data_IF_709091288885
#
_entry.id   IF_709091288885
#
_cell.length_a   1.000
_cell.length_b   1.000
_cell.length_c   1.000
_cell.angle_alpha   90.00
_cell.angle_beta   90.00
_cell.angle_gamma   90.00
#
_symmetry.space_group_name_H-M   'P 1'
#
loop_
_entity.id
_entity.type
_entity.pdbx_description
1 polymer ?
#
# COMPACT_ATOMS: atom_id res chain seq x y z
N UNK A 1 -24.62 33.87 -47.04
CA UNK A 1 -25.47 33.25 -48.11
C UNK A 1 -25.01 31.79 -48.23
N UNK A 2 -25.98 30.89 -47.59
CA UNK A 2 -25.72 29.41 -47.92
C UNK A 2 -25.23 29.24 -49.27
N UNK A 3 -24.28 28.68 -49.55
CA UNK A 3 -23.93 27.84 -50.72
C UNK A 3 -24.56 26.43 -50.86
N UNK A 4 -25.75 25.97 -51.87
CA UNK A 4 -26.17 24.71 -51.94
C UNK A 4 -25.46 24.04 -52.76
N UNK A 5 -24.24 24.06 -53.09
CA UNK A 5 -23.50 23.01 -54.01
C UNK A 5 -22.40 22.55 -52.87
N UNK A 6 -22.25 23.60 -51.76
CA UNK A 6 -20.96 23.36 -50.38
C UNK A 6 -21.98 22.44 -49.57
N UNK A 7 -23.35 23.19 -49.29
CA UNK A 7 -23.81 22.15 -48.39
C UNK A 7 -24.52 20.68 -49.05
N UNK A 8 -24.32 20.52 -49.96
CA UNK A 8 -24.55 19.00 -50.50
C UNK A 8 -22.97 18.34 -50.48
N UNK A 9 -22.22 19.32 -50.64
CA UNK A 9 -20.52 18.43 -50.32
C UNK A 9 -20.60 18.48 -49.04
N UNK A 10 -20.84 19.04 -48.28
CA UNK A 10 -20.97 19.03 -46.45
C UNK A 10 -21.76 17.37 -46.37
N UNK A 11 -22.87 17.54 -46.90
CA UNK A 11 -23.79 16.09 -46.11
C UNK A 11 -22.98 14.93 -46.90
N UNK A 12 -22.68 14.67 -48.11
CA UNK A 12 -21.87 13.62 -49.03
C UNK A 12 -21.13 12.91 -47.97
N UNK A 13 -20.56 14.32 -47.68
CA UNK A 13 -18.49 13.35 -46.36
C UNK A 13 -19.30 13.08 -45.08
N UNK A 14 -20.66 13.71 -44.57
CA UNK A 14 -21.16 13.50 -43.71
C UNK A 14 -21.45 11.97 -43.45
N UNK A 15 -22.35 11.12 -44.47
CA UNK A 15 -22.82 10.28 -45.28
C UNK A 15 -21.49 8.81 -45.25
N UNK A 16 -20.21 9.64 -45.95
CA UNK A 16 -19.43 8.96 -45.91
C UNK A 16 -18.63 8.32 -44.42
N UNK A 17 -18.46 9.69 -43.58
CA UNK A 17 -17.81 9.12 -42.48
C UNK A 17 -18.91 8.37 -41.68
N UNK A 18 -20.23 8.67 -41.27
CA UNK A 18 -21.01 7.53 -40.61
C UNK A 18 -20.77 6.53 -41.20
N UNK A 19 -21.12 6.44 -42.51
CA UNK A 19 -20.82 4.98 -42.99
C UNK A 19 -19.57 4.22 -43.10
N UNK A 20 -18.05 4.98 -43.01
CA UNK A 20 -17.31 4.22 -42.84
C UNK A 20 -16.95 4.12 -41.09
N UNK A 21 -17.34 5.01 -40.08
CA UNK A 21 -17.28 4.85 -39.00
C UNK A 21 -17.88 3.71 -37.87
N UNK A 22 -18.69 3.56 -39.36
CA UNK A 22 -19.74 2.41 -38.69
C UNK A 22 -19.50 0.90 -38.91
N UNK A 23 -18.15 0.96 -39.66
CA UNK A 23 -17.87 -0.79 -40.05
C UNK A 23 -16.57 -0.60 -38.82
N UNK A 24 -16.55 -2.06 -37.95
CA UNK A 24 -15.74 -1.97 -36.82
C UNK A 24 -14.24 -2.40 -37.66
N UNK A 25 -14.12 -2.51 -38.92
CA UNK A 25 -12.71 -2.66 -39.39
C UNK A 25 -12.40 -1.41 -39.37
N UNK A 26 -12.92 -0.78 -40.00
CA UNK A 26 -12.47 0.71 -40.01
C UNK A 26 -12.03 1.51 -38.37
N UNK A 27 -12.58 1.19 -37.33
CA UNK A 27 -12.34 1.78 -36.03
C UNK A 27 -11.39 1.01 -35.58
N UNK A 28 -11.16 -0.39 -36.03
CA UNK A 28 -10.14 -1.22 -35.29
C UNK A 28 -8.84 -0.62 -36.17
N UNK A 29 -8.84 -0.28 -37.26
CA UNK A 29 -7.35 -0.07 -37.98
C UNK A 29 -7.44 1.62 -37.67
N UNK A 30 -8.19 2.39 -37.56
CA UNK A 30 -7.78 3.67 -36.90
C UNK A 30 -7.15 3.87 -35.55
N UNK A 31 -7.47 2.90 -34.51
CA UNK A 31 -6.88 2.88 -33.45
C UNK A 31 -5.94 2.40 -33.65
N UNK A 32 -5.20 0.85 -34.49
CA UNK A 32 -4.38 0.28 -34.25
C UNK A 32 -3.01 1.69 -35.03
N UNK A 33 -3.35 1.92 -36.35
CA UNK A 33 -2.56 3.04 -36.59
C UNK A 33 -2.36 4.19 -35.89
N UNK A 34 -3.13 4.56 -34.72
CA UNK A 34 -3.17 5.99 -33.84
C UNK A 34 -1.86 5.39 -32.71
N UNK A 35 -2.39 3.87 -32.84
CA UNK A 35 -1.05 3.36 -31.84
C UNK A 35 0.15 2.78 -31.82
N UNK A 36 0.39 2.56 -33.43
CA UNK A 36 1.95 2.72 -34.16
C UNK A 36 2.56 3.85 -34.15
N UNK A 37 2.08 4.95 -34.16
CA UNK A 37 2.16 6.32 -34.49
C UNK A 37 2.61 6.41 -33.29
N UNK A 38 2.15 6.06 -31.85
CA UNK A 38 1.76 7.02 -30.84
C UNK A 38 3.31 6.30 -30.26
N UNK A 39 3.35 4.34 -30.08
CA UNK A 39 4.42 4.02 -29.65
C UNK A 39 6.12 4.43 -30.07
N UNK A 40 6.05 5.11 -31.04
CA UNK A 40 7.26 5.61 -32.36
C UNK A 40 7.85 6.98 -31.08
N UNK A 41 6.68 7.21 -30.33
CA UNK A 41 6.86 8.74 -29.92
C UNK A 41 8.28 8.45 -28.81
N UNK A 42 9.07 9.61 -28.15
CA UNK A 42 9.32 9.69 -27.23
C UNK A 42 8.40 9.94 -25.67
N UNK A 43 8.64 9.94 -25.02
CA UNK A 43 7.80 10.66 -23.86
C UNK A 43 8.03 12.27 -23.94
N UNK A 44 9.15 12.95 -23.87
CA UNK A 44 9.84 14.48 -24.03
C UNK A 44 9.22 15.03 -25.42
N UNK A 45 8.72 14.02 -26.35
CA UNK A 45 8.48 15.08 -27.59
C UNK A 45 6.86 15.48 -27.47
N UNK A 46 6.47 14.72 -26.73
CA UNK A 46 4.67 15.08 -26.38
C UNK A 46 4.95 15.62 -25.11
N UNK A 47 5.74 15.12 -24.06
CA UNK A 47 4.73 15.73 -23.00
C UNK A 47 5.84 16.17 -22.00
N UNK A 48 5.99 17.48 -21.49
CA UNK A 48 7.20 18.14 -20.46
C UNK A 48 6.87 17.27 -19.09
N UNK A 49 8.03 17.37 -18.07
CA UNK A 49 7.37 17.04 -17.26
C UNK A 49 7.02 17.92 -16.01
N UNK A 50 6.41 19.25 -16.76
CA UNK A 50 5.96 20.42 -15.85
C UNK A 50 4.57 19.81 -16.15
N UNK A 51 3.84 19.43 -17.10
CA UNK A 51 2.60 19.20 -18.12
C UNK A 51 2.47 17.95 -16.96
N UNK A 52 3.09 16.78 -16.65
CA UNK A 52 2.98 15.42 -16.24
C UNK A 52 2.59 15.71 -14.68
N UNK A 53 3.81 16.44 -14.56
CA UNK A 53 3.74 17.22 -12.77
C UNK A 53 2.67 17.82 -12.51
N UNK A 54 2.15 18.85 -13.16
CA UNK A 54 0.99 19.58 -12.82
C UNK A 54 -0.30 19.31 -12.82
N UNK A 55 -0.50 18.08 -13.97
CA UNK A 55 -1.51 17.05 -13.47
C UNK A 55 -1.71 16.21 -12.18
N UNK A 56 -1.06 15.51 -11.98
CA UNK A 56 -0.59 14.87 -11.05
C UNK A 56 -0.89 15.12 -9.66
N UNK A 57 -0.10 17.04 -9.64
CA UNK A 57 0.00 17.72 -8.47
C UNK A 57 -1.76 18.22 -8.18
N UNK A 58 -2.64 18.80 -9.54
CA UNK A 58 -3.87 18.70 -9.42
C UNK A 58 -4.85 17.82 -9.04
N UNK A 59 -4.62 16.35 -9.83
CA UNK A 59 -5.71 15.36 -9.12
C UNK A 59 -5.17 15.30 -7.76
N UNK A 60 -4.29 14.75 -7.67
CA UNK A 60 -3.85 14.12 -6.25
C UNK A 60 -3.71 15.12 -5.03
N UNK A 61 -2.91 16.17 -5.43
CA UNK A 61 -2.94 16.86 -3.95
C UNK A 61 -3.79 18.14 -3.83
N UNK A 62 -3.99 18.85 -4.92
CA UNK A 62 -5.21 19.76 -4.67
C UNK A 62 -6.74 19.18 -4.65
N UNK A 63 -6.95 18.65 -6.01
CA UNK A 63 -8.32 17.27 -5.93
C UNK A 63 -8.90 16.70 -4.72
N UNK A 64 -10.25 17.19 -4.09
CA UNK A 64 -10.57 15.81 -2.67
C UNK A 64 -10.60 14.86 -3.12
N UNK A 65 -10.71 13.57 -2.31
CA UNK A 65 -11.62 12.77 -2.75
C UNK A 65 -13.23 12.98 -2.76
N UNK A 66 -14.44 12.65 -3.56
CA UNK A 66 -15.75 12.74 -3.64
C UNK A 66 -16.06 11.86 -2.50
N UNK A 67 -17.08 12.26 -1.63
CA UNK A 67 -17.86 11.27 -0.84
C UNK A 67 -18.13 10.34 -1.58
N UNK A 68 -18.85 10.21 -3.00
CA UNK A 68 -18.97 8.94 -3.58
C UNK A 68 -18.30 7.97 -3.61
N UNK A 69 -16.69 9.00 -3.98
CA UNK A 69 -15.61 7.59 -3.90
C UNK A 69 -15.27 6.99 -2.99
N UNK A 70 -15.01 7.72 -1.68
CA UNK A 70 -15.07 6.98 -0.29
C UNK A 70 -15.95 6.16 0.17
N UNK A 71 -17.02 6.47 -0.16
CA UNK A 71 -18.36 5.52 -0.34
C UNK A 71 -17.84 4.34 -0.48
N UNK A 72 -17.65 3.90 -1.87
CA UNK A 72 -17.47 3.19 -2.80
C UNK A 72 -16.09 2.61 -2.40
N UNK A 73 -14.81 3.08 -1.84
CA UNK A 73 -13.78 2.63 -1.04
C UNK A 73 -13.90 1.66 -0.28
N UNK A 74 -15.16 2.23 0.66
CA UNK A 74 -15.84 1.55 1.71
C UNK A 74 -16.44 -0.18 0.95
N UNK A 75 -17.24 0.22 0.45
CA UNK A 75 -18.30 -0.85 0.15
C UNK A 75 -17.21 -1.98 -0.55
N UNK A 76 -15.64 -1.62 -1.18
CA UNK A 76 -14.96 -2.59 -1.95
C UNK A 76 -14.52 -2.99 -0.68
N UNK A 77 -13.60 -2.50 0.33
CA UNK A 77 -12.89 -3.40 1.29
C UNK A 77 -13.96 -4.05 2.21
N UNK A 78 -15.26 -3.26 2.74
CA UNK A 78 -16.42 -4.43 2.73
C UNK A 78 -16.45 -5.64 2.07
N UNK A 79 -16.60 -5.56 0.69
CA UNK A 79 -17.05 -6.92 -0.18
C UNK A 79 -16.09 -7.48 -0.36
N UNK A 80 -14.55 -7.23 -0.06
CA UNK A 80 -13.24 -7.87 -0.05
C UNK A 80 -13.12 -8.41 1.59
N UNK A 81 -13.56 -8.17 2.43
CA UNK A 81 -13.53 -7.90 3.52
C UNK A 81 -14.67 -9.67 4.02
N UNK A 82 -16.13 -9.50 3.54
CA UNK A 82 -17.22 -10.45 3.69
C UNK A 82 -16.93 -11.28 2.14
N UNK A 83 -16.12 -11.46 1.11
CA UNK A 83 -16.56 -12.53 0.29
C UNK A 83 -16.24 -13.77 0.80
N UNK A 84 -17.36 -14.80 -0.03
CA UNK A 84 -17.08 -16.38 0.60
C UNK A 84 -16.32 -16.81 0.28
N UNK A 85 -15.08 -16.48 -0.67
CA UNK A 85 -13.87 -17.31 -1.17
C UNK A 85 -13.02 -17.21 0.10
N UNK A 86 -13.23 -16.30 1.15
CA UNK A 86 -12.28 -15.80 2.48
C UNK A 86 -12.15 -17.32 3.19
N UNK A 87 -13.17 -18.03 3.34
CA UNK A 87 -13.50 -19.15 4.09
C UNK A 87 -13.11 -20.25 3.67
N UNK A 88 -12.44 -20.47 2.28
CA UNK A 88 -11.81 -21.46 1.50
C UNK A 88 -10.59 -21.13 1.21
N UNK A 89 -10.39 -20.09 1.27
CA UNK A 89 -8.46 -19.82 0.42
C UNK A 89 -8.18 -19.70 2.03
N UNK A 90 -6.65 -20.22 1.68
CA UNK A 90 -5.58 -19.98 3.07
C UNK A 90 -4.87 -19.31 2.55
N UNK A 91 -3.92 -18.37 3.67
CA UNK A 91 -2.75 -17.68 3.46
C UNK A 91 -2.01 -18.19 2.82
N UNK A 92 -1.63 -19.81 2.63
CA UNK A 92 -0.70 -20.25 1.31
C UNK A 92 -0.88 -19.93 0.15
N UNK A 93 -2.54 -20.01 -0.08
CA UNK A 93 -2.67 -19.88 -1.65
C UNK A 93 -2.79 -18.42 -2.12
N UNK A 94 -2.52 -17.65 -1.79
CA UNK A 94 -2.09 -16.49 -1.38
C UNK A 94 -0.84 -15.59 -1.71
N UNK A 95 0.17 -16.10 -0.43
CA UNK A 95 1.58 -15.73 -0.32
C UNK A 95 1.96 -17.08 -0.62
N UNK A 96 3.40 -17.04 -1.97
CA UNK A 96 4.20 -18.01 -2.12
C UNK A 96 4.37 -18.81 -1.17
N UNK A 97 4.96 -19.96 -0.53
CA UNK A 97 6.32 -20.25 0.09
C UNK A 97 7.64 -19.51 0.26
N UNK A 98 7.48 -19.61 -1.01
CA UNK A 98 8.87 -19.21 -1.67
C UNK A 98 9.21 -17.24 -1.15
N UNK A 99 8.12 -17.11 -1.65
CA UNK A 99 8.14 -15.48 -0.98
C UNK A 99 8.48 -14.99 0.59
N UNK A 100 7.68 -16.25 1.24
CA UNK A 100 7.77 -15.67 2.64
C UNK A 100 9.52 -16.32 3.00
N UNK A 101 9.71 -17.34 3.14
CA UNK A 101 11.35 -17.74 3.07
C UNK A 101 11.91 -16.74 2.55
N UNK A 102 12.45 -15.95 1.63
CA UNK A 102 12.87 -14.89 0.89
C UNK A 102 12.76 -13.59 1.84
N UNK A 103 11.90 -13.23 1.85
CA UNK A 103 11.51 -12.33 3.00
C UNK A 103 12.05 -12.44 4.09
N UNK A 104 11.80 -14.17 4.81
CA UNK A 104 12.41 -14.37 5.95
C UNK A 104 13.91 -14.37 5.88
N UNK A 105 14.84 -14.64 4.88
CA UNK A 105 16.14 -14.73 4.14
C UNK A 105 16.37 -12.99 5.10
N UNK A 106 15.41 -12.41 3.95
CA UNK A 106 16.01 -10.87 3.55
C UNK A 106 16.03 -10.30 5.25
N UNK A 107 14.79 -9.99 6.01
CA UNK A 107 14.97 -9.73 7.63
C UNK A 107 15.95 -10.28 8.39
N UNK A 108 16.55 -11.73 8.28
CA UNK A 108 17.16 -12.43 9.09
C UNK A 108 18.67 -11.61 9.02
N UNK A 109 18.76 -11.63 8.05
CA UNK A 109 20.26 -10.98 7.42
C UNK A 109 20.64 -9.66 7.86
N UNK A 110 19.19 -8.60 8.17
CA UNK A 110 19.58 -7.72 8.13
C UNK A 110 19.96 -7.58 10.54
N UNK A 111 20.86 -7.94 10.62
CA UNK A 111 21.76 -7.72 12.14
C UNK A 111 22.18 -6.53 12.25
N UNK A 112 22.40 -5.75 11.61
CA UNK A 112 22.49 -4.28 12.42
C UNK A 112 21.29 -3.37 12.52
N UNK A 113 20.14 -3.54 11.83
CA UNK A 113 18.56 -3.05 12.29
C UNK A 113 18.40 -3.70 13.07
N UNK A 114 18.36 -5.20 13.95
CA UNK A 114 18.26 -6.02 14.65
C UNK A 114 19.00 -5.29 16.00
N UNK A 115 19.83 -5.46 16.06
CA UNK A 115 20.58 -4.98 16.94
C UNK A 115 20.51 -3.46 17.44
N UNK A 116 19.97 -2.33 16.38
CA UNK A 116 19.89 -1.16 16.62
C UNK A 116 18.44 -1.16 17.45
N UNK A 117 17.18 -1.68 16.91
CA UNK A 117 16.11 -1.89 17.23
C UNK A 117 16.17 -2.31 18.55
N UNK A 118 16.79 -3.56 18.95
CA UNK A 118 17.14 -3.90 20.50
C UNK A 118 17.89 -3.08 21.34
N UNK A 119 18.70 -2.46 20.66
CA UNK A 119 19.16 -1.51 21.57
C UNK A 119 18.37 0.03 22.25
N UNK A 120 17.74 0.13 20.93
CA UNK A 120 16.19 1.28 21.36
C UNK A 120 15.73 0.60 22.31
N UNK A 121 15.14 -0.57 22.57
CA UNK A 121 13.87 -1.19 23.50
C UNK A 121 14.58 -1.14 24.92
N UNK A 122 15.61 -1.67 24.58
CA UNK A 122 16.52 -1.93 25.99
C UNK A 122 17.22 -1.21 26.71
N UNK A 123 17.20 -0.01 26.49
CA UNK A 123 17.54 1.81 26.60
C UNK A 123 16.41 2.54 26.70
N UNK A 124 15.26 2.06 26.72
CA UNK A 124 14.10 3.14 26.96
C UNK A 124 13.88 2.78 28.74
N UNK A 125 13.57 3.68 29.01
CA UNK A 125 13.36 4.09 30.98
C UNK A 125 12.15 2.96 31.21
N UNK A 126 11.00 2.85 29.99
CA UNK A 126 9.85 1.93 30.54
C UNK A 126 10.32 0.55 30.51
N UNK A 127 10.88 0.35 29.48
CA UNK A 127 11.61 -1.11 29.69
C UNK A 127 12.17 -1.58 30.75
N UNK A 128 13.24 -0.85 31.30
CA UNK A 128 14.00 -1.17 32.45
C UNK A 128 12.89 -1.06 33.82
N UNK A 129 12.10 -0.11 33.60
CA UNK A 129 11.02 -0.31 34.62
C UNK A 129 10.18 -1.27 34.97
N UNK A 130 9.67 -1.83 33.85
CA UNK A 130 9.30 -3.45 33.38
C UNK A 130 9.92 -4.31 34.33
N UNK A 131 11.38 -4.24 33.71
CA UNK A 131 12.21 -5.16 33.91
C UNK A 131 12.07 -5.16 35.42
N UNK A 132 12.51 -3.98 35.96
CA UNK A 132 12.47 -4.03 37.59
C UNK A 132 11.26 -4.60 38.42
N UNK A 133 10.00 -4.21 38.09
CA UNK A 133 8.97 -5.00 38.91
C UNK A 133 8.82 -5.94 38.79
N UNK A 134 9.30 -6.75 37.32
CA UNK A 134 8.82 -7.61 37.39
C UNK A 134 10.12 -8.84 38.28
N UNK A 135 11.32 -8.40 38.17
CA UNK A 135 12.13 -8.96 39.09
C UNK A 135 11.80 -9.00 40.91
N UNK A 136 10.85 -7.52 41.63
CA UNK A 136 10.14 -6.79 42.72
C UNK A 136 9.27 -8.53 42.63
N UNK A 137 8.53 -8.25 42.08
CA UNK A 137 7.11 -9.25 42.11
C UNK A 137 7.61 -10.53 41.93
N UNK A 138 8.70 -10.75 41.11
CA UNK A 138 8.98 -12.83 41.62
C UNK A 138 10.02 -12.37 42.60
N UNK A 139 10.46 -11.93 43.28
CA UNK A 139 11.12 -12.09 44.80
C UNK A 139 9.66 -12.07 45.85
N UNK A 140 9.25 -11.03 45.48
CA UNK A 140 8.12 -10.91 46.59
C UNK A 140 6.85 -12.39 46.45
N UNK A 141 6.83 -12.89 45.34
CA UNK A 141 5.83 -14.12 44.90
C UNK A 141 6.87 -15.11 45.43
N UNK A 142 7.65 -15.60 45.25
CA UNK A 142 8.71 -16.47 45.78
C UNK A 142 8.74 -16.76 47.16
N UNK A 143 9.02 -15.43 48.03
CA UNK A 143 9.19 -14.71 49.45
C UNK A 143 7.59 -15.91 49.55
N UNK A 144 6.50 -15.22 49.75
CA UNK A 144 5.40 -14.95 49.89
C UNK A 144 4.96 -16.77 49.81
N UNK A 145 5.42 -17.76 48.23
CA UNK A 145 5.15 -18.95 48.96
C UNK A 145 6.10 -20.18 49.27
N UNK A 146 6.85 -19.40 49.19
CA UNK A 146 8.19 -20.02 50.01
C UNK A 146 7.84 -20.65 51.63
N UNK A 147 7.02 -18.95 52.13
CA UNK A 147 6.82 -19.16 53.73
C UNK A 147 5.39 -19.65 53.63
N UNK A 148 4.55 -19.82 52.48
CA UNK A 148 3.01 -20.64 52.60
C UNK A 148 3.20 -22.09 52.62
N UNK A 149 4.51 -22.37 52.03
CA UNK A 149 4.72 -24.16 51.99
C UNK A 149 5.08 -24.49 53.04
N UNK A 150 5.25 -23.64 54.27
CA UNK A 150 5.44 -24.56 55.38
C UNK A 150 4.54 -25.29 56.26
N UNK A 151 4.15 -26.64 55.56
CA UNK A 151 3.46 -27.37 56.78
C UNK A 151 3.69 -28.41 55.82
N UNK A 152 5.12 -29.16 56.32
CA UNK A 152 5.43 -30.34 56.31
C UNK A 152 5.41 -30.97 57.89
N UNK A 153 4.55 -31.90 58.37
CA UNK A 153 5.04 -32.27 59.54
C UNK A 153 6.09 -33.67 59.33
N UNK A 154 6.94 -33.16 60.38
CA UNK A 154 8.03 -34.40 60.96
C UNK A 154 9.44 -33.46 61.32
N UNK A 155 10.25 -32.35 60.59
CA UNK A 155 11.61 -32.13 60.66
C UNK A 155 11.68 -31.35 61.52
N UNK A 156 11.99 -31.74 63.47
CA UNK A 156 11.78 -31.06 64.16
C UNK A 156 13.04 -30.72 65.11
N UNK A 157 14.21 -31.25 64.12
CA UNK A 157 15.79 -30.89 64.32
C UNK A 157 16.98 -30.24 63.83
N UNK A 158 16.54 -29.16 62.46
CA UNK A 158 17.50 -28.49 62.22
C UNK A 158 17.70 -26.78 62.26
N UNK A 159 16.41 -26.61 62.78
CA UNK A 159 16.29 -25.29 63.24
C UNK A 159 17.06 -24.17 63.70
N UNK A 160 18.10 -24.53 64.46
CA UNK A 160 18.53 -24.05 65.59
C UNK A 160 20.36 -23.74 65.57
N UNK A 161 20.61 -24.16 64.16
CA UNK A 161 21.67 -23.68 63.39
C UNK A 161 21.31 -22.55 62.45
N UNK A 162 20.52 -21.89 62.43
CA UNK A 162 20.38 -20.55 61.09
C UNK A 162 19.74 -19.64 61.36
N UNK A 163 19.05 -19.43 63.10
CA UNK A 163 18.69 -18.39 63.67
C UNK A 163 19.66 -17.08 63.78
N UNK A 164 21.04 -17.08 63.90
CA UNK A 164 21.24 -15.80 63.61
C UNK A 164 21.26 -14.80 62.50
N UNK A 165 21.21 -15.63 61.37
CA UNK A 165 21.22 -14.47 59.64
C UNK A 165 20.07 -14.11 59.36
N UNK A 166 18.61 -14.87 60.28
CA UNK A 166 17.47 -14.60 59.38
C UNK A 166 16.58 -13.36 60.55
N UNK A 167 16.90 -13.04 61.64
CA UNK A 167 16.20 -12.15 62.43
C UNK A 167 16.37 -11.02 62.41
N UNK A 168 17.36 -10.50 61.52
CA UNK A 168 18.13 -9.24 61.23
C UNK A 168 17.75 -8.20 60.15
N UNK A 169 16.58 -9.37 59.52
CA UNK A 169 16.15 -8.92 57.97
C UNK A 169 14.68 -8.19 58.11
N UNK A 170 14.39 -7.53 59.08
CA UNK A 170 13.03 -7.14 58.90
C UNK A 170 12.30 -7.60 57.15
N UNK A 171 11.10 -8.02 57.09
CA UNK A 171 10.56 -7.77 55.62
C UNK A 171 10.83 -6.95 54.68
N UNK A 172 10.64 -6.15 55.09
CA UNK A 172 10.61 -4.47 54.33
C UNK A 172 11.84 -3.87 54.48
N UNK A 173 12.78 -4.11 54.99
CA UNK A 173 14.08 -3.27 54.79
C UNK A 173 14.90 -4.63 53.28
N UNK A 174 14.53 -5.52 52.86
CA UNK A 174 14.91 -6.42 52.12
C UNK A 174 14.54 -5.98 50.80
N UNK A 175 13.17 -5.83 50.35
CA UNK A 175 12.36 -5.54 49.42
C UNK A 175 12.99 -3.60 48.89
N UNK A 176 12.79 -3.06 49.92
CA UNK A 176 13.12 -1.87 49.47
C UNK A 176 14.96 -1.86 49.28
N UNK A 177 15.51 -2.94 49.77
CA UNK A 177 17.40 -3.00 49.52
C UNK A 177 17.46 -3.21 47.90
N UNK A 178 16.85 -4.23 47.47
CA UNK A 178 16.59 -5.15 46.17
C UNK A 178 16.07 -4.04 45.04
N UNK A 179 15.12 -3.27 45.67
CA UNK A 179 14.35 -2.27 44.81
C UNK A 179 15.61 -1.32 44.19
N UNK A 180 16.05 -0.36 45.11
CA UNK A 180 16.80 0.70 45.26
C UNK A 180 18.46 -0.14 44.59
N UNK A 181 18.66 -1.17 44.76
CA UNK A 181 20.09 -1.95 44.13
C UNK A 181 19.54 -2.02 42.86
N UNK A 182 17.80 -2.62 42.14
CA UNK A 182 18.12 -2.91 40.65
C UNK A 182 17.56 -1.17 40.69
N UNK A 183 16.99 -0.32 41.12
CA UNK A 183 17.10 0.77 40.34
C UNK A 183 18.73 2.11 40.38
N UNK A 184 19.58 1.42 41.11
CA UNK A 184 20.98 1.76 40.97
C UNK A 184 21.34 1.56 39.88
N UNK A 185 21.12 0.04 39.18
CA UNK A 185 21.77 -0.72 38.25
C UNK A 185 21.06 -1.20 36.81
N UNK A 186 19.73 -0.17 36.83
CA UNK A 186 19.47 -0.12 35.72
C UNK A 186 20.35 -0.06 34.81
N UNK A 187 20.90 0.04 34.81
CA UNK A 187 21.98 0.48 33.36
C UNK A 187 22.47 -0.97 32.81
N UNK A 188 23.25 -1.18 33.83
CA UNK A 188 23.24 -2.92 34.16
C UNK A 188 22.43 -4.00 33.69
N UNK A 189 21.45 -3.36 34.22
CA UNK A 189 19.98 -4.65 33.39
C UNK A 189 20.01 -4.19 32.37
N UNK A 190 19.98 -2.88 31.61
CA UNK A 190 19.24 -2.61 30.27
C UNK A 190 20.74 -3.42 29.07
N UNK A 191 22.15 -2.98 29.79
CA UNK A 191 22.95 -3.82 28.87
C UNK A 191 22.79 -5.57 28.79
N UNK A 192 22.86 -6.11 30.33
CA UNK A 192 22.59 -7.58 30.10
C UNK A 192 21.08 -7.82 29.42
N UNK A 193 20.26 -7.21 29.14
CA UNK A 193 18.81 -7.61 28.83
C UNK A 193 19.18 -7.29 26.94
N UNK A 194 19.65 -6.32 26.91
CA UNK A 194 20.21 -6.27 25.30
C UNK A 194 21.24 -7.45 24.90
N UNK A 195 22.15 -7.87 25.85
CA UNK A 195 22.88 -9.64 25.45
C UNK A 195 21.86 -10.48 25.69
N UNK A 196 21.02 -10.63 26.19
CA UNK A 196 20.32 -11.89 26.51
C UNK A 196 19.14 -11.65 24.99
N UNK A 197 18.80 -10.10 24.91
CA UNK A 197 18.07 -10.45 23.50
C UNK A 197 18.68 -10.70 22.69
N UNK A 198 19.79 -9.98 22.44
CA UNK A 198 20.63 -10.57 21.09
C UNK A 198 20.81 -11.99 20.84
N UNK A 199 21.04 -12.91 22.07
CA UNK A 199 21.55 -14.08 22.21
C UNK A 199 20.06 -15.02 21.65
N UNK A 200 18.89 -14.48 22.28
CA UNK A 200 17.63 -14.95 22.02
C UNK A 200 17.15 -14.78 20.59
N UNK A 201 17.34 -13.55 19.89
CA UNK A 201 16.77 -13.06 18.69
C UNK A 201 18.01 -12.96 17.79
N UNK A 202 18.92 -14.22 17.48
CA UNK A 202 19.78 -13.77 16.21
C UNK A 202 19.18 -14.49 14.80
N UNK A 203 20.11 -14.25 13.83
CA UNK A 203 19.99 -14.31 12.37
C UNK A 203 18.99 -15.62 12.37
N UNK A 204 19.73 -16.61 13.08
CA UNK A 204 19.18 -18.37 12.83
C UNK A 204 17.55 -18.52 13.71
N UNK A 205 17.75 -17.88 15.03
CA UNK A 205 16.60 -17.96 15.71
C UNK A 205 15.44 -17.16 15.01
N UNK A 206 15.97 -15.87 14.65
CA UNK A 206 14.69 -15.27 13.67
C UNK A 206 14.02 -15.57 12.50
N UNK A 207 14.82 -16.32 11.64
CA UNK A 207 14.31 -17.09 10.72
C UNK A 207 13.53 -18.48 11.10
N UNK A 208 14.15 -19.17 12.10
CA UNK A 208 13.36 -20.48 12.45
C UNK A 208 11.79 -19.61 13.59
N UNK A 209 12.01 -18.86 13.98
CA UNK A 209 10.78 -18.37 14.65
C UNK A 209 9.67 -17.84 13.41
N UNK A 210 10.00 -17.11 12.07
CA UNK A 210 9.39 -17.02 11.22
C UNK A 210 9.08 -17.95 10.57
N UNK A 211 9.79 -19.44 10.14
CA UNK A 211 9.20 -20.16 9.36
C UNK A 211 8.03 -20.85 10.55
N UNK A 212 8.35 -21.02 11.66
CA UNK A 212 7.59 -21.93 12.96
C UNK A 212 5.96 -20.78 12.57
N UNK A 213 6.21 -19.73 12.87
CA UNK A 213 5.36 -18.83 12.53
C UNK A 213 4.41 -19.22 10.95
N UNK A 214 4.82 -19.01 10.09
CA UNK A 214 4.72 -19.82 9.09
C UNK A 214 4.05 -20.41 9.15
N UNK A 215 4.35 -21.92 8.96
CA UNK A 215 3.66 -23.27 9.58
C UNK A 215 2.47 -22.86 10.12
N UNK A 216 2.25 -22.06 11.57
CA UNK A 216 1.06 -22.05 12.41
C UNK A 216 -0.19 -20.97 11.13
N UNK A 217 0.71 -20.17 10.74
CA UNK A 217 -0.70 -19.20 10.19
C UNK A 217 -0.69 -19.85 8.40
N UNK A 218 -0.52 -20.11 7.94
CA UNK A 218 -0.23 -20.65 6.42
C UNK A 218 -1.81 -21.46 5.96
N UNK A 219 -2.18 -22.23 6.53
CA UNK A 219 -3.48 -22.85 7.13
C UNK A 219 -4.33 -22.38 7.47
N UNK A 220 -4.07 -21.39 7.71
CA UNK A 220 -5.86 -20.48 8.39
C UNK A 220 -6.31 -19.62 6.74
N UNK A 221 -7.29 -19.79 7.39
CA UNK A 221 -8.27 -19.52 5.90
C UNK A 221 -8.23 -17.97 6.08
N UNK A 222 -8.41 -16.78 5.15
CA UNK A 222 -8.42 -15.59 5.14
C UNK A 222 -9.71 -14.71 5.82
N UNK A 223 -10.62 -15.00 5.87
CA UNK A 223 -11.49 -15.19 7.18
C UNK A 223 -11.31 -14.92 8.47
N UNK A 224 -10.06 -15.35 8.86
CA UNK A 224 -9.62 -15.01 10.31
C UNK A 224 -9.30 -13.38 10.51
N UNK A 225 -8.96 -12.43 9.50
CA UNK A 225 -9.11 -11.16 9.41
C UNK A 225 -10.04 -10.58 9.83
N UNK A 226 -11.53 -10.91 9.40
CA UNK A 226 -12.66 -10.51 9.52
C UNK A 226 -12.64 -10.21 11.50
N UNK A 227 -12.59 -11.01 12.27
CA UNK A 227 -12.42 -10.93 13.95
C UNK A 227 -11.50 -9.93 13.87
N UNK A 228 -10.86 -9.66 13.43
CA UNK A 228 -9.94 -8.22 13.75
C UNK A 228 -10.40 -6.96 13.46
N UNK A 229 -11.34 -6.75 12.14
CA UNK A 229 -11.82 -5.90 11.63
C UNK A 229 -13.57 -5.77 11.83
N UNK A 230 -13.87 -4.64 12.46
CA UNK A 230 -15.30 -4.62 12.78
C UNK A 230 -15.87 -4.21 11.76
N UNK A 231 -16.79 -4.46 10.85
CA UNK A 231 -17.08 -4.53 9.43
C UNK A 231 -18.22 -3.27 9.76
N UNK A 232 -19.33 -3.29 11.07
CA UNK A 232 -19.61 -2.35 10.55
C UNK A 232 -19.22 -0.81 11.03
N UNK A 233 -18.27 -0.45 11.69
CA UNK A 233 -17.53 0.07 12.03
C UNK A 233 -16.40 1.14 10.49
N UNK A 234 -16.52 0.10 9.45
CA UNK A 234 -15.79 -0.06 8.38
C UNK A 234 -16.15 1.93 7.47
N UNK A 235 -17.18 1.99 7.77
CA UNK A 235 -17.33 3.79 7.24
C UNK A 235 -16.68 5.05 8.12
N UNK A 236 -16.73 4.56 9.74
CA UNK A 236 -16.11 5.43 10.25
C UNK A 236 -14.37 5.38 10.26
N UNK A 237 -13.93 4.01 10.16
CA UNK A 237 -12.43 3.64 9.85
C UNK A 237 -12.14 4.83 8.69
N UNK A 238 -12.40 4.04 7.67
CA UNK A 238 -11.99 4.77 6.01
C UNK A 238 -12.41 5.82 6.24
N UNK A 239 -13.88 6.80 6.62
CA UNK A 239 -13.27 8.56 7.16
C UNK A 239 -12.25 9.18 7.97
N UNK A 240 -11.52 8.10 8.99
CA UNK A 240 -10.51 8.81 9.30
C UNK A 240 -9.50 8.63 8.59
N UNK A 241 -8.98 7.49 7.86
CA UNK A 241 -8.09 7.24 6.89
C UNK A 241 -8.05 8.49 6.02
N UNK A 242 -9.21 9.12 5.24
CA UNK A 242 -9.73 10.43 4.42
C UNK A 242 -9.42 11.21 5.18
N UNK A 243 -9.64 11.71 6.29
CA UNK A 243 -9.15 12.82 7.53
C UNK A 243 -7.81 12.86 7.28
N UNK A 244 -6.80 11.73 8.15
CA UNK A 244 -5.23 11.68 7.77
C UNK A 244 -4.89 11.91 6.11
N UNK A 245 -5.93 11.55 4.98
CA UNK A 245 -4.94 11.62 3.80
C UNK A 245 -4.96 13.30 3.33
N UNK A 246 -5.95 13.76 3.56
CA UNK A 246 -6.73 14.93 3.51
C UNK A 246 -5.38 15.92 4.13
N UNK A 247 -5.47 15.47 5.12
CA UNK A 247 -4.09 16.58 5.72
C UNK A 247 -2.82 16.29 5.28
N UNK A 248 -2.21 14.87 5.35
CA UNK A 248 -0.66 14.94 4.54
C UNK A 248 -0.44 15.05 2.98
N UNK A 249 -1.63 15.23 2.42
CA UNK A 249 -1.87 15.79 0.92
C UNK A 249 -1.57 17.47 0.57
N UNK A 250 -1.75 17.82 1.76
CA UNK A 250 -1.69 19.59 1.63
C UNK A 250 -0.58 19.88 2.65
N UNK A 251 0.23 18.99 3.27
CA UNK A 251 1.73 19.14 3.46
C UNK A 251 2.69 19.30 2.54
N UNK A 252 3.73 19.81 3.02
CA UNK A 252 4.88 20.61 2.08
C UNK A 252 6.02 19.17 2.24
N UNK A 253 5.32 18.27 3.16
CA UNK A 253 6.56 16.91 2.86
C UNK A 253 6.07 16.19 1.57
N UNK A 254 4.44 16.38 1.53
CA UNK A 254 3.76 14.91 0.24
C UNK A 254 4.02 16.44 -0.75
N UNK A 255 4.06 17.02 -1.14
CA UNK A 255 4.00 17.75 -2.30
C UNK A 255 5.64 17.91 -2.57
N UNK A 256 6.46 17.76 -1.75
CA UNK A 256 8.28 17.89 -2.14
C UNK A 256 8.28 16.38 -2.81
N UNK A 257 7.66 15.07 -2.09
CA UNK A 257 7.70 14.02 -2.56
C UNK A 257 7.13 13.48 -3.75
N UNK A 258 6.21 14.16 -3.86
CA UNK A 258 5.32 14.14 -5.29
C UNK A 258 6.08 14.78 -6.87
N UNK A 259 6.32 15.74 -6.22
CA UNK A 259 7.43 16.54 -7.22
C UNK A 259 8.93 15.69 -7.56
N UNK A 260 9.79 15.58 -6.55
CA UNK A 260 11.12 14.67 -6.89
C UNK A 260 10.97 13.15 -7.24
N UNK A 261 9.88 12.50 -6.48
CA UNK A 261 8.93 11.15 -6.98
C UNK A 261 8.80 11.19 -9.07
N UNK A 262 8.02 12.34 -9.14
CA UNK A 262 7.58 12.74 -10.88
C UNK A 262 8.88 12.59 -11.50
N UNK A 263 9.55 14.01 -11.27
CA UNK A 263 10.91 14.19 -11.48
C UNK A 263 12.04 13.31 -11.78
N UNK A 264 12.60 12.38 -10.58
CA UNK A 264 12.70 11.09 -10.83
C UNK A 264 12.21 10.46 -11.78
N UNK A 265 11.16 9.89 -11.83
CA UNK A 265 10.68 8.99 -12.89
C UNK A 265 10.76 9.55 -14.38
N UNK A 266 10.50 11.01 -14.22
CA UNK A 266 10.45 11.65 -16.02
C UNK A 266 11.70 11.37 -16.19
N UNK A 267 12.80 12.17 -15.57
CA UNK A 267 14.58 11.95 -16.09
C UNK A 267 14.81 11.17 -16.64
N UNK A 268 14.37 10.16 -15.56
CA UNK A 268 14.37 8.06 -16.32
C UNK A 268 13.68 8.12 -17.50
N UNK A 269 12.88 8.39 -17.55
CA UNK A 269 11.81 7.88 -19.04
C UNK A 269 12.02 8.77 -20.13
N UNK A 270 12.28 10.40 -19.51
CA UNK A 270 12.03 11.21 -21.29
C UNK A 270 12.56 10.63 -22.42
N UNK A 271 13.55 10.31 -22.59
CA UNK A 271 14.14 9.49 -23.91
C UNK A 271 13.80 8.01 -23.83
N UNK A 272 12.93 7.52 -23.35
CA UNK A 272 12.41 6.30 -23.81
C UNK A 272 11.49 6.50 -24.30
N UNK A 273 11.02 5.42 -25.62
CA UNK A 273 9.77 5.28 -26.26
C UNK A 273 8.03 5.18 -25.17
N UNK A 274 7.09 5.28 -26.10
CA UNK A 274 5.74 5.19 -25.64
C UNK A 274 5.66 3.49 -25.77
N UNK A 275 6.12 2.81 -26.36
CA UNK A 275 6.57 1.30 -26.73
C UNK A 275 7.21 0.84 -25.73
N UNK A 276 8.30 1.06 -25.12
CA UNK A 276 8.57 0.81 -23.90
C UNK A 276 8.02 0.95 -22.43
N UNK A 277 7.53 2.07 -22.09
CA UNK A 277 6.36 2.36 -21.43
C UNK A 277 5.63 1.73 -21.20
N UNK A 278 4.20 1.75 -22.22
CA UNK A 278 3.37 0.66 -22.04
C UNK A 278 3.78 -0.44 -21.58
N UNK A 279 5.14 -1.27 -22.29
CA UNK A 279 5.13 -2.64 -21.76
C UNK A 279 5.59 -2.77 -20.72
N UNK A 280 6.19 -1.74 -19.67
CA UNK A 280 6.51 -2.18 -18.45
C UNK A 280 5.11 -2.30 -17.38
N UNK A 281 4.39 -1.44 -17.84
CA UNK A 281 2.58 -1.75 -17.34
C UNK A 281 1.97 -3.03 -18.36
N UNK A 282 2.10 -4.31 -19.00
CA UNK A 282 2.10 -4.90 -19.89
C UNK A 282 0.81 -4.73 -21.14
N UNK A 283 0.95 -3.30 -21.69
CA UNK A 283 0.12 -3.12 -22.09
C UNK A 283 1.37 -2.79 -24.20
N UNK A 284 0.72 -4.18 -24.47
CA UNK A 284 1.24 -4.46 -25.70
C UNK A 284 0.51 -4.67 -26.99
N UNK A 285 0.68 -4.72 -27.91
CA UNK A 285 0.01 -4.63 -29.33
C UNK A 285 -0.94 -5.34 -29.45
N UNK A 286 -0.79 -6.86 -28.88
CA UNK A 286 -1.85 -7.93 -28.52
C UNK A 286 -3.02 -7.20 -27.80
N UNK A 287 -2.50 -6.93 -26.54
CA UNK A 287 -3.73 -5.90 -25.87
C UNK A 287 -4.59 -5.29 -26.50
N UNK A 288 -3.91 -4.34 -26.95
CA UNK A 288 -4.58 -3.22 -28.06
C UNK A 288 -5.14 -3.94 -29.06
N UNK A 289 -4.77 -4.55 -29.69
CA UNK A 289 -5.73 -5.43 -31.22
C UNK A 289 -6.84 -6.72 -30.47
N UNK A 290 -6.59 -7.11 -29.41
CA UNK A 290 -7.59 -7.93 -29.12
C UNK A 290 -8.66 -8.17 -27.81
N UNK A 291 -7.95 -6.81 -27.23
CA UNK A 291 -9.34 -6.19 -26.02
C UNK A 291 -10.03 -5.24 -26.19
N UNK A 292 -8.82 -4.69 -26.45
CA UNK A 292 -8.70 -2.83 -25.88
C UNK A 292 -9.63 -2.51 -27.05
N UNK A 293 -9.56 -3.25 -28.62
CA UNK A 293 -10.04 -2.57 -29.68
C UNK A 293 -11.48 -3.21 -29.88
N UNK A 294 -11.77 -4.35 -28.72
CA UNK A 294 -13.26 -4.86 -28.76
C UNK A 294 -14.48 -3.94 -27.33
N UNK A 295 -13.54 -3.33 -26.53
CA UNK A 295 -14.06 -2.12 -25.74
C UNK A 295 -14.68 -1.12 -26.11
N UNK A 296 -13.86 -0.78 -27.40
CA UNK A 296 -13.80 0.95 -27.80
C UNK A 296 -14.91 0.79 -28.91
N UNK A 297 -15.15 -0.31 -29.93
CA UNK A 297 -16.12 -0.91 -30.89
C UNK A 297 -17.21 0.16 -30.58
N UNK A 298 -18.39 -0.25 -29.72
CA UNK A 298 -19.38 0.00 -29.26
C UNK A 298 -19.39 1.65 -28.49
N UNK A 299 -18.37 1.70 -28.08
CA UNK A 299 -18.72 3.48 -27.68
C UNK A 299 -18.71 3.96 -29.07
N UNK A 300 -17.99 3.62 -29.91
CA UNK A 300 -17.90 4.80 -30.95
C UNK A 300 -18.88 4.25 -31.84
N UNK A 301 -19.02 3.12 -31.98
CA UNK A 301 -20.38 2.89 -32.72
C UNK A 301 -21.80 3.84 -32.26
N UNK A 302 -22.06 3.95 -30.73
CA UNK A 302 -22.23 4.99 -29.82
C UNK A 302 -22.31 6.65 -30.31
N UNK A 303 -21.49 6.29 -30.67
CA UNK A 303 -20.87 8.04 -31.06
C UNK A 303 -21.87 8.09 -32.31
N UNK A 304 -21.48 6.80 -33.12
CA UNK A 304 -21.85 7.43 -34.96
C UNK A 304 -23.53 7.04 -34.49
N UNK A 305 -24.11 6.65 -33.63
CA UNK A 305 -25.85 6.08 -33.80
C UNK A 305 -26.56 7.59 -32.82
N UNK A 306 -25.68 7.86 -32.23
CA UNK A 306 -26.17 9.34 -31.37
C UNK A 306 -25.80 10.56 -32.21
N UNK A 307 -25.36 10.86 -33.59
CA UNK A 307 -24.89 11.41 -34.51
C UNK A 307 -23.82 12.53 -34.31
N UNK A 308 -23.31 12.34 -32.68
CA UNK A 308 -22.32 13.01 -32.18
C UNK A 308 -21.14 13.49 -33.16
N UNK A 309 -20.92 12.27 -33.71
CA UNK A 309 -19.48 12.53 -34.95
C UNK A 309 -19.77 13.33 -35.94
N UNK A 310 -21.06 12.76 -36.31
CA UNK A 310 -22.06 13.91 -37.46
C UNK A 310 -21.51 15.37 -37.59
N UNK A 311 -22.25 15.61 -35.81
CA UNK A 311 -22.14 16.66 -35.52
C UNK A 311 -20.82 17.53 -35.80
N UNK A 312 -20.34 16.97 -34.84
CA UNK A 312 -18.63 16.88 -35.06
C UNK A 312 -18.40 17.38 -36.01
N UNK A 313 -18.17 16.62 -37.11
CA UNK A 313 -17.84 16.72 -38.33
C UNK A 313 -18.40 17.76 -39.05
N UNK A 314 -19.46 18.29 -39.25
CA UNK A 314 -19.85 19.20 -39.70
C UNK A 314 -19.77 20.55 -39.22
N UNK A 315 -19.78 20.71 -38.03
CA UNK A 315 -18.95 22.02 -37.83
C UNK A 315 -17.35 21.92 -38.51
N UNK A 316 -16.86 21.01 -38.23
CA UNK A 316 -15.18 21.66 -38.71
C UNK A 316 -15.58 22.00 -40.64
N UNK A 317 -16.29 20.77 -41.53
CA UNK A 317 -16.79 20.74 -42.88
C UNK A 317 -16.65 22.13 -43.10
N UNK A 318 -17.60 22.80 -42.86
CA UNK A 318 -18.29 23.66 -42.84
C UNK A 318 -17.30 25.24 -42.36
N UNK A 319 -16.44 25.23 -41.43
CA UNK A 319 -15.59 25.76 -41.35
C UNK A 319 -14.24 25.73 -42.56
N UNK A 320 -14.39 24.85 -42.38
CA UNK A 320 -13.44 24.34 -44.17
C UNK A 320 -14.29 24.88 -45.15
N UNK A 321 -15.22 24.59 -45.83
CA UNK A 321 -15.58 24.77 -47.09
C UNK A 321 -16.03 26.13 -47.14
N UNK A 322 -16.74 27.25 -46.11
CA UNK A 322 -16.63 28.31 -46.20
C UNK A 322 -15.53 29.21 -45.53
N UNK A 323 -14.23 28.50 -46.21
CA UNK A 323 -13.36 29.53 -45.46
C UNK A 323 -12.38 30.03 -46.68
N UNK A 324 -12.07 31.24 -47.22
CA UNK A 324 -11.89 31.98 -47.72
C UNK A 324 -10.92 31.62 -48.89
N UNK A 325 -10.08 30.48 -48.74
CA UNK A 325 -9.11 29.59 -49.63
C UNK A 325 -10.17 28.59 -50.29
N UNK A 326 -10.96 28.10 -49.68
CA UNK A 326 -12.02 27.10 -50.38
C UNK A 326 -12.83 27.72 -51.41
N UNK A 327 -13.61 29.01 -51.09
CA UNK A 327 -14.59 29.67 -52.01
C UNK A 327 -13.67 30.50 -52.64
N UNK A 328 -12.21 31.09 -52.97
CA UNK A 328 -11.93 31.15 -54.10
C UNK A 328 -11.30 29.98 -54.82
N UNK A 329 -11.62 28.80 -54.50
CA UNK A 329 -11.00 27.98 -55.51
C UNK A 329 -12.26 27.41 -56.25
N UNK A 330 -13.48 27.34 -54.91
CA UNK A 330 -14.94 27.20 -56.11
C UNK A 330 -15.76 28.10 -56.81
N UNK A 331 -15.15 29.31 -56.70
CA UNK A 331 -15.76 30.77 -57.91
C UNK A 331 -15.72 30.35 -59.35
#
# INVERSE_FOLDING_TARGET
>A
MSNPIIDQFIEAQLDFLDQEFSQKTTIQSEFSEFYHWFRKQQLKDLWSFEQIYHLIQTQILDTAASPFLIEQITEHIRFALIHPSNDQTTIEDIIPVVTIDHIAQYVASKSEHRKALIKRITNNPAFSTMVTQLIQHSIQDYLDNSLMNKKVPGVGRFMKMGKSVLESVTDSNLDDTVANYLQKNIIKLSQLSETVLNQHFNDEKLYQFQANLWHKIKKLPVNVVRNYIEVNDLPKTVGMGHEIWEHIRQTDYLKQQVHDGVYAWYARNQERSFDLLLRDININEELIQNQLTELLTPIIQEMVQSKHLRERARHYLEKFYYSEQVKNILK
#
